data_IF_179142069473
#
_entry.id   IF_179142069473
#
_cell.length_a   1.000
_cell.length_b   1.000
_cell.length_c   1.000
_cell.angle_alpha   90.00
_cell.angle_beta   90.00
_cell.angle_gamma   90.00
#
_symmetry.space_group_name_H-M   'P 1'
#
loop_
_entity.id
_entity.type
_entity.pdbx_description
1 polymer ?
#
# COMPACT_ATOMS: atom_id res chain seq x y z
N UNK A 1 35.82 -8.79 3.71
CA UNK A 1 35.23 -8.05 3.90
C UNK A 1 34.20 -7.68 4.52
N UNK A 2 34.44 -6.42 5.81
CA UNK A 2 33.51 -5.82 6.47
C UNK A 2 32.11 -5.90 6.04
N UNK A 3 30.79 -6.09 6.79
CA UNK A 3 29.48 -5.43 6.11
C UNK A 3 29.70 -3.68 6.72
N UNK A 4 29.70 -2.76 5.46
CA UNK A 4 29.32 -1.34 5.64
C UNK A 4 28.22 -1.28 6.30
N UNK A 5 28.15 -0.68 7.75
CA UNK A 5 27.09 -0.17 8.49
C UNK A 5 26.18 -0.04 7.84
N UNK A 6 24.87 -0.57 8.45
CA UNK A 6 23.35 0.81 7.42
C UNK A 6 22.83 0.69 8.16
N UNK A 7 21.84 1.77 7.86
CA UNK A 7 20.66 1.66 8.68
C UNK A 7 19.35 2.21 7.85
N UNK A 8 18.15 1.90 8.94
CA UNK A 8 16.73 2.02 8.20
C UNK A 8 16.63 3.23 7.95
N UNK A 9 15.74 3.65 6.82
CA UNK A 9 15.44 4.85 6.64
C UNK A 9 13.76 4.87 5.96
N UNK A 10 12.61 5.62 6.55
CA UNK A 10 11.80 5.42 6.44
C UNK A 10 10.96 6.61 5.19
N UNK A 11 10.48 6.39 4.19
CA UNK A 11 10.26 7.61 3.66
C UNK A 11 8.52 7.55 3.18
N UNK A 12 8.35 9.07 3.70
CA UNK A 12 6.60 8.53 3.11
C UNK A 12 6.09 10.05 2.15
N UNK A 13 7.36 10.82 1.49
CA UNK A 13 7.03 11.81 0.24
C UNK A 13 7.70 11.60 -0.75
N UNK A 14 8.64 12.39 -1.28
CA UNK A 14 9.14 12.87 -2.72
C UNK A 14 9.96 12.19 -3.38
N UNK A 15 11.06 10.83 -1.99
CA UNK A 15 11.73 9.82 -1.50
C UNK A 15 11.15 8.58 -2.43
N UNK A 16 10.00 8.40 -1.89
CA UNK A 16 9.13 7.37 -2.32
C UNK A 16 9.34 6.73 -3.67
N UNK A 17 8.80 5.33 -4.42
CA UNK A 17 9.06 4.78 -5.34
C UNK A 17 8.20 5.74 -6.29
N UNK A 18 8.63 5.94 -7.64
CA UNK A 18 7.98 6.42 -8.71
C UNK A 18 7.62 7.81 -8.54
N UNK A 19 8.70 8.93 -7.82
CA UNK A 19 8.37 9.63 -7.28
C UNK A 19 9.97 10.59 -7.26
N UNK A 20 9.67 11.88 -7.54
CA UNK A 20 10.92 12.90 -7.79
C UNK A 20 11.91 12.65 -7.55
N UNK A 21 12.41 12.09 -6.15
CA UNK A 21 13.11 12.07 -5.30
C UNK A 21 13.91 10.37 -5.41
N UNK A 22 12.87 9.61 -5.77
CA UNK A 22 12.92 7.91 -5.90
C UNK A 22 14.81 7.94 -6.64
N UNK A 23 15.08 8.88 -7.02
CA UNK A 23 16.53 8.66 -7.98
C UNK A 23 17.75 8.33 -7.08
N UNK A 24 17.60 8.70 -5.91
CA UNK A 24 18.35 8.27 -4.90
C UNK A 24 18.63 7.43 -4.10
N UNK A 25 17.53 6.90 -3.97
CA UNK A 25 17.34 5.15 -3.08
C UNK A 25 17.03 4.36 -4.25
N UNK A 26 17.39 4.70 -5.74
CA UNK A 26 17.36 3.42 -6.52
C UNK A 26 18.64 2.38 -6.08
N UNK A 27 19.69 2.50 -5.29
CA UNK A 27 21.03 1.68 -5.20
C UNK A 27 20.20 1.07 -3.72
N UNK A 28 19.73 1.72 -3.15
CA UNK A 28 19.13 1.00 -1.87
C UNK A 28 18.10 -0.24 -1.75
N UNK A 29 17.88 -1.04 -0.64
CA UNK A 29 17.52 -2.09 -0.59
C UNK A 29 16.55 -2.19 -0.05
N UNK A 30 15.13 -2.19 -0.73
CA UNK A 30 13.94 -1.76 -0.09
C UNK A 30 13.37 -3.09 0.93
N UNK A 31 13.11 -2.68 1.72
CA UNK A 31 13.06 -3.59 2.73
C UNK A 31 11.31 -4.03 3.24
N UNK A 32 10.75 -2.51 3.29
CA UNK A 32 9.39 -3.30 2.90
C UNK A 32 8.53 -2.55 2.16
N UNK A 33 7.76 -2.10 0.85
CA UNK A 33 7.48 -1.15 0.08
C UNK A 33 5.41 -0.88 0.96
N UNK A 34 5.12 -1.85 1.77
CA UNK A 34 4.23 -0.97 2.70
C UNK A 34 4.51 -1.72 4.02
N UNK A 35 4.60 0.10 4.42
CA UNK A 35 4.70 0.40 6.15
C UNK A 35 4.19 1.83 6.10
N UNK A 36 4.02 1.80 7.91
CA UNK A 36 3.62 2.92 8.29
C UNK A 36 4.29 3.38 9.65
N UNK A 37 4.60 4.69 10.06
CA UNK A 37 4.75 5.20 11.32
C UNK A 37 3.51 6.02 11.76
N UNK A 38 3.73 6.56 13.11
CA UNK A 38 2.55 7.32 13.85
C UNK A 38 3.11 8.75 13.75
N UNK A 39 1.88 9.21 13.25
CA UNK A 39 2.27 10.66 12.17
C UNK A 39 0.94 11.52 11.76
N UNK A 40 1.19 12.78 11.59
CA UNK A 40 -0.11 13.24 10.85
C UNK A 40 0.77 13.81 9.56
N UNK A 41 0.19 13.72 8.41
CA UNK A 41 1.01 14.02 6.52
C UNK A 41 0.75 15.24 6.50
N UNK A 42 1.15 16.51 6.38
CA UNK A 42 0.74 17.81 5.79
C UNK A 42 1.51 17.43 4.18
N UNK A 43 0.81 18.76 3.57
CA UNK A 43 1.58 19.55 2.45
C UNK A 43 1.35 20.87 2.63
N UNK A 44 2.87 21.28 2.47
CA UNK A 44 3.16 22.44 2.34
C UNK A 44 2.49 23.51 1.00
N UNK A 45 2.70 24.72 1.51
CA UNK A 45 2.58 26.01 0.21
C UNK A 45 3.21 25.66 -0.96
N UNK A 46 4.19 25.02 -0.99
CA UNK A 46 5.67 24.99 -2.07
C UNK A 46 5.00 23.63 -2.43
N UNK A 47 3.78 22.60 -2.31
CA UNK A 47 3.56 21.44 -2.59
C UNK A 47 4.34 20.16 -2.09
N UNK A 48 5.13 20.25 -0.40
CA UNK A 48 5.88 19.63 -0.05
C UNK A 48 5.47 18.77 1.20
N UNK A 49 5.75 17.27 1.00
CA UNK A 49 5.28 16.08 2.41
C UNK A 49 5.88 16.62 3.84
N UNK A 50 5.45 17.16 4.79
CA UNK A 50 5.48 17.11 5.93
C UNK A 50 5.19 15.89 7.26
N UNK A 51 5.80 15.64 7.48
CA UNK A 51 5.21 14.54 8.73
C UNK A 51 5.69 15.21 9.85
N UNK A 52 4.51 15.53 10.58
CA UNK A 52 4.33 15.97 12.37
C UNK A 52 4.25 14.30 13.36
N UNK A 53 5.28 14.10 14.18
CA UNK A 53 5.23 13.03 14.67
C UNK A 53 4.38 13.08 16.13
N UNK A 54 4.08 14.34 16.23
CA UNK A 54 3.59 14.86 17.66
C UNK A 54 1.97 14.32 17.63
N UNK A 55 1.42 14.44 16.40
CA UNK A 55 -0.08 13.87 15.88
C UNK A 55 -0.43 13.20 15.95
N UNK A 56 -1.48 12.35 16.18
CA UNK A 56 -2.21 11.32 16.12
C UNK A 56 -2.62 10.54 14.16
N UNK A 57 -2.34 10.12 14.23
CA UNK A 57 -2.45 9.45 12.45
C UNK A 57 -1.53 8.06 12.47
N UNK A 58 -1.56 7.78 11.15
CA UNK A 58 -0.33 6.91 10.62
C UNK A 58 -0.32 7.51 9.59
N UNK A 59 0.79 7.10 9.14
CA UNK A 59 1.70 7.88 7.67
C UNK A 59 1.73 6.36 7.25
N UNK A 60 1.81 6.68 5.67
CA UNK A 60 2.09 5.26 5.00
C UNK A 60 3.52 5.80 3.94
N UNK A 61 4.64 4.85 3.93
CA UNK A 61 5.78 4.69 3.08
C UNK A 61 5.84 3.48 3.17
N UNK A 62 7.55 4.05 2.31
CA UNK A 62 8.27 2.90 2.24
C UNK A 62 9.98 2.92 3.14
N UNK A 63 10.01 1.44 3.33
CA UNK A 63 11.27 1.30 4.46
C UNK A 63 12.56 1.14 3.59
N UNK A 64 13.33 1.52 3.17
CA UNK A 64 14.72 1.51 2.99
C UNK A 64 16.01 0.86 3.81
N UNK A 65 16.99 0.11 3.58
CA UNK A 65 18.36 0.32 3.96
C UNK A 65 19.40 0.72 3.42
N UNK A 66 20.31 1.82 4.04
CA UNK A 66 20.86 2.78 3.49
C UNK A 66 22.23 2.28 4.22
N UNK A 67 23.62 2.96 3.03
CA UNK A 67 24.59 3.32 3.99
C UNK A 67 24.72 4.44 4.61
N UNK A 68 25.76 4.66 5.09
CA UNK A 68 26.31 6.19 5.93
C UNK A 68 26.69 6.95 5.11
N UNK A 69 26.84 6.63 4.05
CA UNK A 69 27.07 7.27 2.91
C UNK A 69 26.11 8.07 2.03
N UNK A 70 25.25 7.33 1.60
CA UNK A 70 23.90 7.80 1.40
C UNK A 70 22.89 8.29 2.54
N UNK A 71 23.13 7.93 3.57
CA UNK A 71 22.17 8.73 4.74
C UNK A 71 22.59 10.40 4.79
N UNK A 72 24.09 10.76 4.73
CA UNK A 72 24.63 11.79 4.45
C UNK A 72 24.00 12.54 3.34
N UNK A 73 24.16 11.40 2.24
CA UNK A 73 23.52 12.39 1.17
C UNK A 73 21.97 12.96 1.63
N UNK A 74 21.32 11.94 1.54
CA UNK A 74 19.93 12.12 2.40
C UNK A 74 19.44 14.01 2.95
N UNK A 75 20.89 13.56 4.30
CA UNK A 75 20.52 14.47 5.15
C UNK A 75 20.91 15.79 4.22
N UNK A 76 21.87 15.98 3.01
CA UNK A 76 22.11 17.06 2.06
C UNK A 76 20.78 17.30 1.69
N UNK A 77 19.78 16.24 1.05
CA UNK A 77 18.72 16.70 -0.19
C UNK A 77 17.81 17.23 1.15
N UNK A 78 17.36 16.74 2.13
CA UNK A 78 16.50 16.81 3.17
C UNK A 78 16.76 18.10 3.68
N UNK A 79 17.83 18.76 3.79
CA UNK A 79 18.09 20.33 4.68
C UNK A 79 18.77 19.92 5.95
N UNK A 80 18.83 18.50 6.34
CA UNK A 80 19.72 17.91 7.75
C UNK A 80 20.98 18.65 8.22
N UNK A 81 21.28 19.38 9.04
CA UNK A 81 22.49 19.48 9.72
C UNK A 81 22.96 18.61 10.69
N UNK A 82 22.12 18.75 11.25
CA UNK A 82 22.23 17.84 12.37
C UNK A 82 21.36 18.54 13.90
N UNK A 83 21.21 17.53 15.29
CA UNK A 83 20.32 18.03 15.80
C UNK A 83 20.94 19.46 16.50
N UNK A 84 19.50 20.17 17.01
CA UNK A 84 19.22 21.37 17.70
C UNK A 84 19.75 22.43 16.48
N UNK A 85 20.15 22.16 14.91
CA UNK A 85 20.57 23.07 13.99
C UNK A 85 19.13 23.69 13.71
N UNK A 86 19.31 24.72 12.44
CA UNK A 86 18.51 25.05 11.54
C UNK A 86 17.89 23.99 10.44
N UNK A 87 17.34 23.57 10.69
CA UNK A 87 17.30 22.29 9.52
C UNK A 87 16.01 22.66 8.76
N UNK A 88 15.62 22.49 7.34
CA UNK A 88 14.17 22.44 6.74
C UNK A 88 13.72 20.70 6.97
N UNK A 89 14.30 19.65 7.29
CA UNK A 89 13.74 18.39 8.11
C UNK A 89 14.49 18.05 9.09
N UNK A 90 13.53 17.58 10.20
CA UNK A 90 14.74 17.03 11.34
C UNK A 90 14.83 15.87 11.13
N UNK A 91 16.08 15.35 11.26
CA UNK A 91 15.98 13.78 11.38
C UNK A 91 15.75 12.74 12.66
N UNK A 92 15.03 12.05 12.81
CA UNK A 92 14.41 11.13 14.30
C UNK A 92 14.29 9.79 14.16
N UNK A 93 14.05 9.28 15.41
CA UNK A 93 14.29 7.74 15.12
C UNK A 93 12.89 7.55 15.45
N UNK A 94 12.06 6.36 14.66
CA UNK A 94 10.42 6.09 15.40
C UNK A 94 10.30 4.70 14.97
N UNK A 95 9.31 4.00 15.21
CA UNK A 95 9.49 2.72 15.10
C UNK A 95 8.38 2.84 13.58
N UNK A 96 8.94 1.99 13.29
CA UNK A 96 8.08 1.72 11.91
C UNK A 96 7.22 0.28 11.91
N UNK A 97 5.99 0.79 11.29
CA UNK A 97 5.30 -1.15 11.28
C UNK A 97 5.45 -1.70 9.73
N UNK A 98 5.22 -2.79 9.44
CA UNK A 98 5.42 -3.55 8.19
C UNK A 98 4.94 -4.90 8.71
N UNK A 99 4.38 -5.16 7.57
CA UNK A 99 3.62 -6.73 7.69
C UNK A 99 4.73 -7.86 7.69
N UNK A 100 6.15 -8.06 8.38
CA UNK A 100 6.96 -8.48 8.67
C UNK A 100 7.42 -8.26 10.04
N UNK A 101 6.76 -7.17 11.00
CA UNK A 101 6.64 -6.60 12.24
C UNK A 101 7.64 -5.31 12.45
N UNK A 102 7.71 -5.12 13.66
CA UNK A 102 8.21 -3.68 14.12
C UNK A 102 9.59 -3.27 13.68
N UNK A 103 10.05 -2.14 13.09
CA UNK A 103 11.60 -2.09 12.93
C UNK A 103 12.08 -0.28 13.26
N UNK A 104 12.70 -0.30 14.21
CA UNK A 104 13.40 1.34 13.97
C UNK A 104 13.86 1.91 13.15
N UNK A 105 13.51 3.30 12.63
CA UNK A 105 14.79 3.95 11.02
C UNK A 105 14.10 5.37 11.77
N UNK A 106 15.47 5.88 10.82
CA UNK A 106 15.15 7.25 10.83
C UNK A 106 14.02 7.63 9.80
N UNK A 107 13.24 8.76 10.42
CA UNK A 107 11.98 9.42 9.48
C UNK A 107 12.98 11.04 9.54
N UNK A 108 12.35 11.55 8.65
CA UNK A 108 12.54 13.10 8.24
C UNK A 108 10.75 13.84 8.57
N UNK A 109 11.41 14.55 9.46
CA UNK A 109 10.04 15.36 9.74
C UNK A 109 9.91 16.84 10.44
N UNK A 110 8.80 17.39 10.23
CA UNK A 110 8.93 18.62 10.19
C UNK A 110 9.59 19.65 11.57
N UNK A 111 10.15 20.44 11.23
CA UNK A 111 10.86 20.99 12.67
C UNK A 111 10.20 21.57 13.48
N UNK A 112 10.35 21.52 15.63
CA UNK A 112 9.49 21.88 15.90
C UNK A 112 8.85 23.32 16.02
N UNK A 113 7.86 23.73 16.09
CA UNK A 113 7.39 24.99 15.98
C UNK A 113 6.98 25.75 14.20
N UNK A 114 7.91 24.98 13.33
CA UNK A 114 7.26 24.78 11.61
C UNK A 114 5.88 24.79 11.35
N UNK A 115 4.97 24.07 11.52
CA UNK A 115 3.95 23.82 11.61
C UNK A 115 2.80 25.37 11.45
N UNK A 116 2.54 25.55 10.16
CA UNK A 116 2.28 27.07 10.28
C UNK A 116 0.46 26.22 9.71
N UNK A 117 -0.25 27.21 9.88
CA UNK A 117 -2.33 27.54 9.78
C UNK A 117 -2.33 27.12 8.15
N UNK A 118 -1.42 27.50 7.14
CA UNK A 118 -1.51 27.04 5.60
C UNK A 118 -0.99 25.48 5.23
N UNK A 119 -0.42 25.38 5.92
CA UNK A 119 -0.35 23.47 5.46
C UNK A 119 -1.66 22.71 6.12
N UNK A 120 -1.86 22.17 4.80
CA UNK A 120 -2.74 21.45 4.73
C UNK A 120 -2.79 19.69 5.16
N UNK A 121 -3.50 19.55 5.88
CA UNK A 121 -3.41 17.85 6.18
C UNK A 121 -3.87 17.06 5.12
N UNK A 122 -3.07 15.85 4.99
CA UNK A 122 -3.33 14.96 3.88
C UNK A 122 -4.13 13.90 4.73
N UNK A 123 -5.98 13.58 4.50
CA UNK A 123 -6.19 12.86 4.86
C UNK A 123 -5.83 11.27 4.14
N UNK A 124 -5.90 10.26 5.03
CA UNK A 124 -5.71 8.97 4.66
C UNK A 124 -3.90 9.07 5.05
N UNK A 125 -3.04 9.67 4.88
CA UNK A 125 -1.89 10.00 4.91
C UNK A 125 -0.96 9.18 4.28
N UNK A 126 -1.27 9.25 3.06
CA UNK A 126 -0.46 8.51 2.03
C UNK A 126 -0.23 9.90 1.14
N UNK A 127 1.37 10.10 0.58
CA UNK A 127 1.45 10.99 -0.30
C UNK A 127 1.13 10.87 -1.67
N UNK A 128 1.30 9.11 -1.71
CA UNK A 128 1.05 8.76 -3.24
C UNK A 128 -0.24 8.91 -3.60
N UNK A 129 -0.85 8.36 -2.95
CA UNK A 129 -2.57 8.44 -2.85
C UNK A 129 -3.00 10.24 -3.17
N UNK A 130 -2.85 10.82 -2.14
CA UNK A 130 -2.77 12.29 -2.42
C UNK A 130 -2.65 12.60 -3.85
N UNK A 131 -1.16 12.81 -4.35
CA UNK A 131 -0.63 12.70 -5.57
C UNK A 131 -1.23 12.58 -6.96
N UNK A 132 -1.96 11.18 -6.74
CA UNK A 132 -2.57 10.48 -7.39
C UNK A 132 -3.78 11.00 -8.32
N UNK A 133 -4.73 11.27 -6.97
CA UNK A 133 -5.73 11.88 -7.02
C UNK A 133 -6.12 12.93 -7.18
N UNK A 134 -5.04 13.96 -7.16
CA UNK A 134 -5.22 15.47 -7.50
C UNK A 134 -4.69 15.32 -9.08
N UNK A 135 -4.53 14.24 -9.90
CA UNK A 135 -3.23 14.24 -11.16
C UNK A 135 -4.46 13.82 -11.95
N UNK A 136 -5.17 12.68 -11.69
CA UNK A 136 -5.70 11.87 -12.59
C UNK A 136 -7.00 11.54 -12.15
N UNK A 137 -8.19 11.47 -13.03
CA UNK A 137 -9.73 11.04 -13.55
C UNK A 137 -10.38 9.95 -13.86
N UNK A 138 -8.86 8.97 -13.92
CA UNK A 138 -8.59 7.38 -14.36
C UNK A 138 -7.96 6.83 -13.61
N UNK A 139 -8.22 5.82 -13.02
CA UNK A 139 -7.04 5.03 -12.42
C UNK A 139 -7.23 3.28 -12.93
N UNK A 140 -6.12 2.48 -12.72
CA UNK A 140 -5.85 0.92 -12.69
C UNK A 140 -5.89 0.76 -11.21
N UNK A 141 -7.18 -0.17 -11.17
CA UNK A 141 -7.38 -0.28 -10.03
C UNK A 141 -7.53 -1.91 -10.39
N UNK A 142 -6.40 -3.05 -9.23
CA UNK A 142 -5.85 -4.23 -9.01
C UNK A 142 -7.57 -4.61 -7.45
N UNK A 143 -7.91 -5.61 -8.17
CA UNK A 143 -8.51 -6.46 -7.53
C UNK A 143 -8.02 -8.07 -7.49
N UNK A 144 -7.99 -8.90 -6.31
CA UNK A 144 -6.84 -9.72 -5.72
C UNK A 144 -8.85 -10.68 -5.72
N UNK A 145 -9.50 -10.43 -5.11
CA UNK A 145 -10.96 -11.15 -4.52
C UNK A 145 -12.06 -10.71 -5.24
N UNK A 146 -12.77 -10.91 -3.76
CA UNK A 146 -14.35 -10.50 -4.61
C UNK A 146 -14.60 -9.30 -5.57
N UNK A 147 -13.61 -8.37 -5.28
CA UNK A 147 -13.81 -6.88 -6.51
C UNK A 147 -13.62 -8.04 -7.83
N UNK A 148 -13.03 -9.01 -7.77
CA UNK A 148 -13.07 -9.93 -9.60
C UNK A 148 -14.54 -10.26 -10.14
N UNK A 149 -15.38 -10.38 -8.83
CA UNK A 149 -16.91 -11.38 -9.30
C UNK A 149 -17.31 -9.59 -9.72
N UNK A 150 -18.13 -9.99 -10.83
CA UNK A 150 -19.29 -8.88 -11.18
C UNK A 150 -20.54 -9.19 -10.60
N UNK A 151 -20.96 -10.18 -9.48
CA UNK A 151 -22.76 -10.15 -8.79
C UNK A 151 -22.73 -9.10 -7.89
N UNK A 152 -21.83 -8.60 -7.10
CA UNK A 152 -22.21 -7.84 -6.45
C UNK A 152 -22.18 -6.37 -6.86
N UNK A 153 -21.03 -6.06 -8.19
CA UNK A 153 -21.49 -4.83 -9.14
C UNK A 153 -22.24 -4.62 -9.73
N UNK A 154 -23.39 -5.65 -10.29
CA UNK A 154 -24.27 -6.20 -10.83
C UNK A 154 -25.70 -5.01 -9.88
N UNK A 155 -25.90 -6.00 -8.62
CA UNK A 155 -26.96 -6.41 -7.39
C UNK A 155 -27.05 -4.39 -6.91
N UNK A 156 -25.27 -4.26 -7.21
CA UNK A 156 -25.30 -2.04 -6.41
C UNK A 156 -25.60 -2.06 -7.92
N UNK A 157 -25.64 -1.87 -9.17
CA UNK A 157 -26.07 -1.34 -10.05
C UNK A 157 -24.52 -0.42 -10.80
N UNK A 158 -23.74 -0.99 -10.36
CA UNK A 158 -22.49 -0.27 -10.59
C UNK A 158 -21.35 -0.99 -11.60
N UNK A 159 -21.73 -2.19 -12.55
CA UNK A 159 -21.34 -3.33 -12.92
C UNK A 159 -20.66 -2.73 -14.18
N UNK A 160 -21.04 -1.38 -14.90
CA UNK A 160 -20.94 -0.81 -15.85
C UNK A 160 -19.67 0.27 -15.46
N UNK A 161 -18.73 0.75 -14.21
CA UNK A 161 -17.73 1.03 -13.96
C UNK A 161 -16.59 0.10 -13.65
N UNK A 162 -17.16 -1.27 -14.23
CA UNK A 162 -15.70 -2.56 -14.13
C UNK A 162 -15.97 -3.24 -15.65
N UNK A 163 -16.52 -2.93 -16.51
CA UNK A 163 -16.58 -3.24 -17.78
C UNK A 163 -14.90 -3.52 -18.39
N UNK A 164 -14.01 -2.02 -18.47
CA UNK A 164 -12.92 -1.89 -18.78
C UNK A 164 -11.48 -2.66 -18.25
N UNK A 165 -11.93 -4.15 -18.42
CA UNK A 165 -10.77 -4.85 -17.98
C UNK A 165 -9.39 -4.49 -18.75
N UNK A 166 -8.62 -4.66 -18.60
CA UNK A 166 -7.00 -4.63 -18.96
C UNK A 166 -6.26 -6.26 -18.91
N UNK A 167 -6.59 -7.01 -18.47
CA UNK A 167 -6.24 -8.13 -17.92
C UNK A 167 -5.90 -8.75 -16.62
N UNK A 168 -5.47 -10.23 -16.68
CA UNK A 168 -4.62 -10.44 -15.40
C UNK A 168 -3.37 -9.84 -15.03
N UNK A 169 -3.21 -9.26 -13.77
CA UNK A 169 -2.26 -8.42 -13.16
C UNK A 169 -1.49 -9.99 -12.02
N UNK A 170 -0.48 -9.47 -11.89
CA UNK A 170 0.59 -10.47 -10.74
C UNK A 170 1.11 -9.67 -10.33
N UNK A 171 1.04 -9.42 -8.91
CA UNK A 171 1.61 -8.87 -7.65
C UNK A 171 2.57 -9.80 -7.16
N UNK A 172 4.23 -9.42 -7.17
CA UNK A 172 5.07 -10.37 -6.76
C UNK A 172 5.58 -9.85 -5.38
N UNK A 173 5.48 -10.60 -4.67
CA UNK A 173 6.21 -9.87 -3.28
C UNK A 173 5.40 -10.03 -2.34
N UNK A 174 3.87 -10.78 -1.91
CA UNK A 174 3.08 -10.42 -1.76
C UNK A 174 2.41 -11.88 -1.69
N UNK A 175 1.78 -12.00 -0.62
CA UNK A 175 0.54 -13.32 -0.44
C UNK A 175 -0.90 -12.90 0.36
N UNK A 176 -1.97 -13.27 -0.31
CA UNK A 176 -3.26 -13.43 -0.54
C UNK A 176 -3.39 -14.03 1.26
N UNK A 177 -4.08 -13.26 1.99
CA UNK A 177 -4.35 -13.49 3.37
C UNK A 177 -5.85 -13.05 3.56
N UNK A 178 -6.62 -13.69 4.98
CA UNK A 178 -7.15 -13.71 5.37
C UNK A 178 -7.58 -12.43 6.42
N UNK A 179 -7.00 -11.64 6.66
CA UNK A 179 -6.53 -10.80 7.86
C UNK A 179 -7.65 -9.85 8.40
N UNK A 180 -8.34 -9.80 7.82
CA UNK A 180 -9.74 -8.84 8.25
C UNK A 180 -11.42 -9.96 8.44
N UNK A 181 -11.23 -9.98 10.34
CA UNK A 181 -12.30 -10.44 10.48
C UNK A 181 -13.66 -9.88 10.29
N UNK A 182 -15.17 -11.05 9.76
CA UNK A 182 -16.02 -10.90 9.53
C UNK A 182 -16.84 -11.55 10.67
N UNK A 183 -18.36 -11.21 10.47
CA UNK A 183 -19.26 -11.87 11.46
C UNK A 183 -19.26 -12.96 10.75
N UNK A 184 -19.04 -13.41 9.40
CA UNK A 184 -19.00 -14.60 8.97
C UNK A 184 -17.77 -15.42 8.70
N UNK A 185 -16.58 -14.79 8.66
CA UNK A 185 -15.10 -15.16 8.49
C UNK A 185 -14.07 -13.90 8.00
N UNK A 186 -12.65 -14.48 7.83
CA UNK A 186 -12.54 -13.90 7.36
C UNK A 186 -12.56 -13.02 5.99
N UNK A 187 -12.14 -11.87 5.63
CA UNK A 187 -12.00 -11.10 4.10
C UNK A 187 -10.30 -11.18 4.03
N UNK A 188 -10.63 -11.08 2.73
CA UNK A 188 -9.02 -10.81 1.66
C UNK A 188 -8.16 -9.53 1.92
N UNK A 189 -6.87 -9.84 1.87
CA UNK A 189 -5.68 -9.01 1.87
C UNK A 189 -4.52 -9.21 1.20
N UNK A 190 -3.95 -8.53 0.93
CA UNK A 190 -2.53 -8.59 0.75
C UNK A 190 -1.40 -8.25 1.18
N UNK A 191 -0.56 -9.29 1.97
CA UNK A 191 0.26 -9.53 3.10
C UNK A 191 1.62 -8.94 2.29
N UNK A 192 2.54 -8.35 2.18
CA UNK A 192 4.06 -8.33 1.76
C UNK A 192 5.12 -9.33 2.57
N UNK A 193 4.32 -10.67 2.37
CA UNK A 193 5.07 -11.02 3.07
C UNK A 193 6.27 -12.66 2.11
N UNK A 194 6.27 -11.72 0.52
CA UNK A 194 6.86 -12.92 -0.21
C UNK A 194 5.53 -13.62 -1.11
N UNK A 195 5.78 -14.41 -2.26
CA UNK A 195 4.56 -14.68 -2.58
C UNK A 195 4.41 -14.17 -4.28
N UNK A 196 3.26 -14.48 -4.94
CA UNK A 196 2.83 -14.27 -5.90
C UNK A 196 1.27 -13.94 -5.55
N UNK A 197 0.49 -12.73 -5.90
CA UNK A 197 -1.16 -12.55 -6.02
C UNK A 197 -1.50 -12.25 -7.50
N UNK A 198 -2.21 -13.33 -8.23
CA UNK A 198 -3.01 -12.95 -9.49
C UNK A 198 -4.30 -11.95 -9.36
N UNK A 199 -4.42 -11.33 -10.05
CA UNK A 199 -6.00 -10.73 -9.53
C UNK A 199 -6.26 -9.83 -11.06
N UNK A 200 -7.22 -9.29 -11.08
CA UNK A 200 -8.22 -8.70 -12.61
C UNK A 200 -7.31 -6.81 -12.12
N UNK A 201 -7.34 -6.56 -13.41
CA UNK A 201 -6.73 -5.22 -13.21
C UNK A 201 -7.68 -4.23 -14.64
N UNK A 202 -8.62 -3.75 -13.46
CA UNK A 202 -9.48 -2.83 -14.12
C UNK A 202 -9.25 -1.57 -14.32
N UNK A 203 -9.75 -0.69 -15.36
CA UNK A 203 -8.98 1.08 -15.85
C UNK A 203 -10.93 1.42 -15.02
N UNK A 204 -10.79 2.21 -14.13
CA UNK A 204 -12.03 2.73 -13.14
C UNK A 204 -11.95 4.52 -13.10
N UNK A 205 -13.33 4.87 -13.29
CA UNK A 205 -13.45 6.41 -13.48
C UNK A 205 -13.14 6.82 -11.71
N UNK A 206 -12.82 8.11 -11.41
CA UNK A 206 -13.43 8.58 -10.00
C UNK A 206 -14.35 8.62 -9.47
N UNK A 207 -15.90 8.48 -10.40
CA UNK A 207 -16.74 7.82 -9.84
C UNK A 207 -17.00 6.53 -8.68
N UNK A 208 -16.57 5.81 -9.24
CA UNK A 208 -16.24 4.36 -9.28
C UNK A 208 -15.11 4.18 -7.97
N UNK A 209 -14.35 4.81 -8.06
CA UNK A 209 -13.14 5.01 -7.14
C UNK A 209 -14.15 5.81 -5.39
N UNK A 210 -14.75 6.22 -5.86
CA UNK A 210 -15.97 6.72 -4.61
C UNK A 210 -16.40 5.84 -3.81
N UNK A 211 -17.07 4.66 -4.96
CA UNK A 211 -17.62 3.80 -4.78
C UNK A 211 -17.12 2.50 -3.94
N UNK A 212 -15.40 2.42 -4.53
CA UNK A 212 -14.52 1.16 -3.60
C UNK A 212 -14.27 1.53 -2.70
N UNK A 213 -14.10 3.62 -1.94
CA UNK A 213 -14.11 4.00 -0.96
C UNK A 213 -15.33 3.08 -0.29
N UNK A 214 -16.16 2.97 -0.80
CA UNK A 214 -17.17 2.64 0.66
C UNK A 214 -17.56 1.74 0.41
N UNK A 215 -17.36 0.75 -0.42
CA UNK A 215 -17.45 -0.56 -0.09
C UNK A 215 -15.83 -1.49 0.47
N UNK A 216 -15.00 -0.70 0.47
CA UNK A 216 -13.55 -1.12 1.01
C UNK A 216 -13.59 -0.36 2.47
N UNK A 217 -14.37 0.51 2.81
CA UNK A 217 -14.80 1.31 4.77
C UNK A 217 -13.36 2.20 4.52
N UNK A 218 -12.48 2.55 4.01
CA UNK A 218 -12.24 3.74 3.91
C UNK A 218 -12.42 4.66 5.15
N UNK A 219 -13.13 4.89 4.96
CA UNK A 219 -13.26 6.12 5.97
C UNK A 219 -13.49 5.65 7.58
N UNK A 220 -13.62 4.08 7.42
CA UNK A 220 -13.56 3.24 9.07
C UNK A 220 -12.09 2.65 9.11
N UNK A 221 -11.46 3.12 8.45
CA UNK A 221 -10.08 2.41 8.55
C UNK A 221 -10.49 0.56 8.23
N UNK A 222 -10.86 0.28 7.69
CA UNK A 222 -11.41 -1.06 7.51
C UNK A 222 -9.85 -1.45 6.42
N UNK A 223 -10.23 -1.32 5.32
CA UNK A 223 -9.04 -1.02 4.36
C UNK A 223 -8.39 0.54 3.88
N UNK A 224 -7.26 0.75 3.48
CA UNK A 224 -6.48 1.59 3.16
C UNK A 224 -6.16 1.79 1.38
N UNK A 225 -6.72 2.72 0.27
CA UNK A 225 -6.00 2.48 -0.81
C UNK A 225 -4.35 2.27 -0.95
N UNK A 226 -3.80 1.92 -1.08
CA UNK A 226 -2.51 1.27 -1.61
C UNK A 226 -2.38 1.90 -3.00
N UNK A 227 -0.78 2.02 -3.49
CA UNK A 227 -0.10 1.49 -4.39
C UNK A 227 0.86 0.68 -5.24
N UNK A 228 0.92 -0.32 -5.74
CA UNK A 228 1.32 -1.57 -5.88
C UNK A 228 1.68 -1.25 -7.39
N UNK A 229 3.23 -1.75 -7.92
CA UNK A 229 3.37 -2.29 -9.09
C UNK A 229 2.97 -3.69 -9.24
N UNK A 230 2.13 -3.77 -10.39
CA UNK A 230 1.50 -4.78 -11.51
C UNK A 230 2.16 -5.54 -12.72
N UNK A 231 2.39 -6.85 -12.85
CA UNK A 231 2.62 -7.13 -13.83
C UNK A 231 1.68 -7.93 -14.64
N UNK A 232 1.76 -7.00 -16.52
CA UNK A 232 0.26 -7.00 -16.84
C UNK A 232 1.54 -7.64 -18.64
N UNK A 233 1.21 -8.42 -18.89
CA UNK A 233 1.67 -9.35 -20.12
C UNK A 233 3.56 -9.03 -20.44
N UNK A 234 4.16 -9.40 -19.15
CA UNK A 234 5.15 -9.26 -18.63
C UNK A 234 5.82 -7.70 -18.78
N UNK A 235 4.84 -6.71 -18.88
CA UNK A 235 5.52 -5.34 -18.57
C UNK A 235 5.14 -4.89 -17.33
N UNK A 236 5.92 -3.85 -16.53
CA UNK A 236 5.58 -3.76 -15.10
C UNK A 236 4.47 -2.19 -15.07
N UNK A 237 3.97 -2.42 -14.68
CA UNK A 237 2.57 -1.27 -14.93
C UNK A 237 2.70 -0.66 -13.30
N UNK A 238 3.08 0.57 -13.28
CA UNK A 238 3.15 0.83 -11.74
C UNK A 238 2.25 1.95 -11.36
N UNK A 239 2.16 2.27 -9.84
CA UNK A 239 1.17 2.90 -9.36
C UNK A 239 -0.09 2.36 -9.66
N UNK A 240 -0.25 1.64 -9.58
CA UNK A 240 -1.79 0.39 -9.59
C UNK A 240 -2.65 0.66 -7.85
N UNK A 241 -3.30 1.47 -7.87
CA UNK A 241 -4.16 1.24 -7.23
C UNK A 241 -5.20 -0.15 -6.77
N UNK A 242 -4.70 -0.45 -5.34
CA UNK A 242 -5.36 -1.63 -4.50
C UNK A 242 -6.00 -1.49 -2.89
N UNK A 243 -6.25 -1.93 -2.34
CA UNK A 243 -6.63 -1.55 -1.18
C UNK A 243 -6.47 -2.84 -0.19
N UNK A 244 -5.36 -2.60 0.98
CA UNK A 244 -4.78 -3.49 1.70
C UNK A 244 -5.85 -2.83 3.28
N UNK A 245 -5.78 -4.54 3.78
CA UNK A 245 -6.09 -3.88 5.50
C UNK A 245 -5.20 -3.04 6.20
N UNK A 246 -6.37 -2.58 6.96
CA UNK A 246 -5.39 -1.55 7.94
C UNK A 246 -4.91 -1.67 9.27
N UNK A 247 -5.55 -2.85 9.75
CA UNK A 247 -5.43 -3.32 11.04
C UNK A 247 -5.64 -4.66 11.11
N UNK A 248 -4.05 -6.01 10.49
CA UNK A 248 -4.62 -7.04 10.38
C UNK A 248 -4.68 -7.60 11.56
N UNK A 249 -5.38 -8.96 11.63
CA UNK A 249 -6.23 -9.67 12.60
C UNK A 249 -5.04 -11.10 11.99
N UNK A 250 -5.01 -12.26 13.13
CA UNK A 250 -4.84 -13.61 12.48
C UNK A 250 -5.47 -13.96 11.24
N UNK A 251 -5.18 -14.91 10.25
CA UNK A 251 -5.51 -15.34 9.09
C UNK A 251 -6.69 -16.23 9.33
N UNK A 252 -7.76 -16.24 9.43
CA UNK A 252 -9.69 -16.63 9.90
C UNK A 252 -9.97 -17.15 8.16
N UNK A 253 -10.52 -18.17 8.29
CA UNK A 253 -11.40 -19.26 6.96
C UNK A 253 -12.23 -17.98 7.03
N UNK A 254 -12.33 -17.78 5.41
CA UNK A 254 -13.60 -17.36 4.70
C UNK A 254 -14.76 -17.52 4.67
N UNK A 255 -15.92 -17.46 4.38
CA UNK A 255 -17.02 -18.15 4.13
C UNK A 255 -17.15 -18.85 2.73
N UNK A 256 -17.87 -19.89 3.09
CA UNK A 256 -17.98 -20.58 1.62
C UNK A 256 -18.18 -19.56 0.20
N UNK A 257 -19.83 -18.80 0.99
CA UNK A 257 -20.10 -18.27 -0.21
C UNK A 257 -18.98 -16.76 -0.59
N UNK A 258 -18.12 -16.63 0.40
CA UNK A 258 -17.21 -15.45 0.13
C UNK A 258 -16.15 -16.08 -1.31
N UNK A 259 -15.46 -17.18 -0.80
CA UNK A 259 -14.98 -17.97 -1.81
C UNK A 259 -15.42 -18.34 -3.00
N UNK A 260 -16.67 -19.01 -2.95
CA UNK A 260 -17.50 -18.98 -4.43
C UNK A 260 -17.51 -17.69 -4.91
N UNK A 261 -17.46 -16.12 -4.48
CA UNK A 261 -17.49 -14.49 -5.72
C UNK A 261 -15.54 -15.05 -5.83
N UNK A 262 -14.88 -15.64 -5.31
CA UNK A 262 -13.66 -15.52 -5.35
C UNK A 262 -13.36 -16.17 -6.62
N UNK A 263 -13.48 -17.66 -6.51
CA UNK A 263 -13.61 -18.41 -7.41
C UNK A 263 -14.35 -18.17 -8.85
N UNK A 264 -15.85 -17.53 -8.12
CA UNK A 264 -16.29 -17.51 -9.98
C UNK A 264 -16.08 -16.18 -10.60
N UNK A 265 -15.05 -15.19 -9.56
CA UNK A 265 -14.60 -13.92 -10.37
C UNK A 265 -13.17 -14.21 -10.81
N UNK A 266 -12.49 -15.33 -10.57
CA UNK A 266 -10.88 -15.76 -10.74
C UNK A 266 -11.15 -16.41 -12.33
N UNK A 267 -12.11 -17.44 -12.06
CA UNK A 267 -12.53 -18.05 -13.18
C UNK A 267 -12.42 -17.47 -14.76
N UNK A 268 -11.86 -18.39 -15.35
CA UNK A 268 -11.31 -17.48 -16.88
C UNK A 268 -10.52 -16.48 -17.15
N UNK A 269 -9.92 -15.51 -15.79
CA UNK A 269 -8.81 -14.50 -15.76
C UNK A 269 -7.89 -14.79 -15.06
N UNK A 270 -7.53 -15.66 -14.00
CA UNK A 270 -6.66 -16.06 -13.49
C UNK A 270 -6.12 -17.16 -13.82
N UNK A 271 -4.80 -17.13 -13.38
CA UNK A 271 -3.92 -19.14 -14.34
C UNK A 271 -4.92 -19.88 -13.61
N UNK A 272 -4.70 -21.44 -13.90
CA UNK A 272 -5.12 -22.36 -13.73
C UNK A 272 -4.21 -23.00 -12.05
N UNK A 273 -2.77 -22.79 -12.39
CA UNK A 273 -1.69 -23.34 -11.51
C UNK A 273 -2.05 -22.47 -10.05
N UNK A 274 -2.75 -21.06 -10.13
CA UNK A 274 -2.86 -20.18 -9.35
C UNK A 274 -4.12 -20.25 -8.50
N UNK A 275 -5.36 -20.78 -9.25
CA UNK A 275 -6.85 -21.11 -8.79
C UNK A 275 -6.32 -22.52 -8.24
N UNK A 276 -5.22 -23.41 -8.48
CA UNK A 276 -4.92 -24.72 -8.41
C UNK A 276 -4.38 -24.83 -6.37
N UNK A 277 -3.45 -23.64 -6.73
CA UNK A 277 -2.24 -23.65 -5.14
C UNK A 277 -3.19 -23.41 -4.58
N UNK A 278 -4.29 -21.71 -5.32
CA UNK A 278 -5.07 -21.49 -3.68
C UNK A 278 -6.48 -22.49 -3.43
N UNK A 279 -6.82 -23.15 -4.20
CA UNK A 279 -7.74 -24.61 -3.72
C UNK A 279 -7.20 -25.57 -2.93
N UNK A 280 -5.80 -26.06 -3.17
CA UNK A 280 -5.13 -26.66 -2.05
C UNK A 280 -4.40 -25.98 -0.83
N UNK A 281 -4.55 -24.78 -0.94
CA UNK A 281 -3.97 -23.99 0.38
C UNK A 281 -5.24 -23.69 1.44
N UNK A 282 -6.94 -23.53 0.66
CA UNK A 282 -7.68 -23.43 0.97
C UNK A 282 -8.05 -24.93 1.92
N UNK A 283 -7.96 -25.98 1.36
CA UNK A 283 -8.16 -27.21 1.78
C UNK A 283 -7.71 -27.32 2.90
N UNK A 284 -6.08 -27.05 2.66
CA UNK A 284 -5.24 -27.26 4.24
C UNK A 284 -5.03 -26.54 5.16
N UNK A 285 -5.36 -24.94 5.01
CA UNK A 285 -5.41 -24.36 5.91
C UNK A 285 -6.78 -24.18 6.82
N UNK A 286 -7.74 -24.16 6.33
CA UNK A 286 -9.10 -24.08 6.58
C UNK A 286 -10.04 -25.39 6.57
N UNK A 287 -9.29 -26.71 6.58
CA UNK A 287 -10.39 -27.75 6.49
C UNK A 287 -12.04 -27.76 5.82
N UNK A 288 -11.56 -27.07 3.84
CA UNK A 288 -12.75 -26.91 3.35
C UNK A 288 -12.46 -27.89 2.39
N UNK A 289 -13.88 -28.74 2.03
CA UNK A 289 -13.91 -29.16 0.51
C UNK A 289 -14.30 -28.34 -0.42
N UNK A 290 -13.47 -27.89 -1.66
CA UNK A 290 -13.98 -26.67 -2.69
C UNK A 290 -13.81 -27.94 -3.83
N UNK A 291 -15.02 -28.56 -4.32
CA UNK A 291 -15.07 -28.73 -5.92
C UNK A 291 -14.69 -28.16 -6.67
#
# INVERSE_FOLDING_TARGET
MGMEETTLVFVYGTLRKHNGNHCFLKSARCVAEQSWTQGRLFESISGLPFLDPMEGGRVYGELYEVNIALLQHLDRLEGFKGSGQSNFYCRVEQMVHTDRGPLKAFVYVIPNGKKNEDMKSIEGGDWRIHSLLKKKNKFLYFAYASCMDHQRFKSAGVDHHFQNIKGRGTLRGYSLRFTRKSYDGGRADIVEEGGIVEGILYEVSEECLRYLYQREGVAFSIYRPALVDIELNGKTVENVLTFIVVDKDEETAPSAHYLEEIFRGGSGFLSETYMEEMKKRFEASFNLSLE
#
